data_IF_470199320751
#
_entry.id   IF_470199320751
#
_cell.length_a   1.000
_cell.length_b   1.000
_cell.length_c   1.000
_cell.angle_alpha   90.00
_cell.angle_beta   90.00
_cell.angle_gamma   90.00
#
_symmetry.space_group_name_H-M   'P 1'
#
loop_
_entity.id
_entity.type
_entity.pdbx_description
1 polymer ?
#
# COMPACT_ATOMS: atom_id res chain seq x y z
N UNK A 1 -6.42 -16.11 -15.25
CA UNK A 1 -4.39 -15.77 -15.21
C UNK A 1 -4.98 -14.45 -15.36
N UNK A 2 -4.14 -13.37 -14.90
CA UNK A 2 -4.06 -11.76 -15.51
C UNK A 2 -2.68 -11.68 -16.47
N UNK A 3 -3.05 -10.96 -17.39
CA UNK A 3 -2.43 -10.65 -18.71
C UNK A 3 -1.33 -10.61 -18.67
N UNK A 4 0.06 -10.94 -18.99
CA UNK A 4 1.85 -10.32 -18.69
C UNK A 4 1.95 -9.12 -19.87
N UNK A 5 1.04 -9.39 -21.00
CA UNK A 5 2.00 -8.53 -21.95
C UNK A 5 1.66 -7.14 -21.76
N UNK A 6 2.84 -6.07 -21.55
CA UNK A 6 2.40 -4.57 -21.23
C UNK A 6 1.80 -4.12 -22.35
N UNK A 7 0.80 -3.21 -22.23
CA UNK A 7 0.07 -2.29 -23.26
C UNK A 7 -0.46 -0.72 -22.28
N UNK A 8 -0.13 -1.13 -21.08
CA UNK A 8 -0.95 0.28 -20.62
C UNK A 8 0.50 1.19 -20.37
N UNK A 9 -0.33 2.66 -20.74
CA UNK A 9 0.95 3.82 -20.80
C UNK A 9 0.93 4.41 -18.98
N UNK A 10 1.77 4.74 -19.20
CA UNK A 10 2.75 5.19 -17.58
C UNK A 10 1.35 6.64 -17.31
N UNK A 11 0.63 7.37 -18.32
CA UNK A 11 -0.18 8.04 -18.39
C UNK A 11 -1.42 7.78 -18.33
N UNK A 12 -1.99 6.44 -18.76
CA UNK A 12 -3.27 5.78 -18.26
C UNK A 12 -2.82 5.49 -17.13
N UNK A 13 -2.44 4.87 -16.37
CA UNK A 13 -1.94 4.64 -14.71
C UNK A 13 -2.07 5.75 -14.37
N UNK A 14 -1.66 6.95 -13.85
CA UNK A 14 -1.60 7.94 -13.94
C UNK A 14 -2.88 8.68 -13.44
N UNK A 15 -3.39 8.30 -14.69
CA UNK A 15 -5.01 9.07 -14.97
C UNK A 15 -5.80 8.19 -13.38
N UNK A 16 -5.83 6.73 -13.96
CA UNK A 16 -6.38 5.75 -13.08
C UNK A 16 -6.53 5.76 -12.06
N UNK A 17 -5.28 6.30 -11.04
CA UNK A 17 -5.17 5.81 -9.52
C UNK A 17 -4.74 7.12 -9.40
N UNK A 18 -5.11 8.09 -9.89
CA UNK A 18 -3.83 9.76 -9.17
C UNK A 18 -2.77 9.50 -9.01
N UNK A 19 -2.23 9.15 -9.14
CA UNK A 19 -1.02 8.85 -8.86
C UNK A 19 0.32 9.85 -9.80
N UNK A 20 0.90 10.44 -9.30
CA UNK A 20 2.39 10.91 -10.70
C UNK A 20 3.17 9.93 -11.07
N UNK A 21 3.80 10.12 -11.95
CA UNK A 21 4.54 9.43 -12.78
C UNK A 21 6.11 9.36 -12.03
N UNK A 22 6.00 10.29 -10.72
CA UNK A 22 7.58 10.32 -9.77
C UNK A 22 7.51 9.16 -8.92
N UNK A 23 6.08 8.91 -8.54
CA UNK A 23 5.25 7.29 -7.87
C UNK A 23 5.66 6.15 -8.25
N UNK A 24 5.42 6.50 -9.38
CA UNK A 24 5.87 5.23 -10.24
C UNK A 24 6.71 4.60 -10.61
N UNK A 25 7.78 5.57 -11.06
CA UNK A 25 9.19 5.20 -11.22
C UNK A 25 9.57 4.95 -9.81
N UNK A 26 9.53 5.62 -8.84
CA UNK A 26 9.82 5.03 -7.38
C UNK A 26 9.20 3.48 -6.87
N UNK A 27 8.14 3.24 -7.17
CA UNK A 27 7.65 2.00 -7.33
C UNK A 27 8.84 0.66 -8.59
N UNK A 28 8.96 1.33 -9.23
CA UNK A 28 9.67 0.87 -10.35
C UNK A 28 10.78 0.38 -9.44
N UNK A 29 11.63 1.61 -9.50
CA UNK A 29 13.18 1.34 -8.75
C UNK A 29 12.84 0.43 -7.27
N UNK A 30 11.85 0.35 -6.30
CA UNK A 30 11.83 -0.60 -5.56
C UNK A 30 11.48 -2.03 -6.09
N UNK A 31 11.51 -2.12 -7.07
CA UNK A 31 11.48 -3.69 -7.74
C UNK A 31 9.71 -4.12 -7.29
N UNK A 32 9.06 -3.40 -7.39
CA UNK A 32 7.04 -3.29 -6.78
C UNK A 32 6.61 -3.68 -8.10
N UNK A 33 6.62 -3.36 -9.35
CA UNK A 33 6.51 -3.12 -10.59
C UNK A 33 7.92 -3.13 -11.51
N UNK A 34 7.41 -3.56 -13.04
CA UNK A 34 8.04 -3.93 -13.87
C UNK A 34 7.42 -3.12 -15.36
N UNK A 35 7.15 -2.32 -15.57
CA UNK A 35 7.12 -2.02 -16.89
C UNK A 35 8.17 -2.41 -18.09
N UNK A 36 7.83 -2.92 -18.88
CA UNK A 36 8.87 -3.27 -20.16
C UNK A 36 8.99 -1.59 -21.07
N UNK A 37 10.40 -1.77 -21.34
CA UNK A 37 10.47 -0.55 -22.06
C UNK A 37 10.27 -0.42 -23.41
N UNK A 38 9.90 0.60 -24.45
CA UNK A 38 9.85 -0.16 -25.40
C UNK A 38 9.97 1.32 -26.00
N UNK A 39 11.41 1.86 -26.89
CA UNK A 39 12.23 2.59 -27.11
C UNK A 39 12.70 3.79 -25.88
N UNK A 40 11.28 5.22 -25.11
CA UNK A 40 11.09 5.93 -24.47
C UNK A 40 10.58 5.53 -23.93
N UNK A 41 9.08 4.79 -24.29
CA UNK A 41 7.99 4.83 -23.04
C UNK A 41 8.05 3.59 -22.89
N UNK A 42 7.42 3.70 -21.34
CA UNK A 42 7.29 2.46 -20.41
C UNK A 42 5.47 2.24 -20.46
N UNK A 43 5.53 0.81 -21.20
CA UNK A 43 4.27 -0.08 -20.76
C UNK A 43 4.05 -1.12 -19.42
N UNK A 44 3.29 -1.00 -19.14
CA UNK A 44 2.82 -1.94 -18.04
C UNK A 44 1.55 -2.85 -18.32
N UNK A 45 2.06 -4.02 -17.56
CA UNK A 45 0.95 -5.06 -17.91
C UNK A 45 -0.43 -5.35 -17.02
N UNK A 46 -1.31 -5.66 -17.08
CA UNK A 46 -2.15 -6.10 -15.68
C UNK A 46 -1.57 -6.53 -15.18
N UNK A 47 -1.14 -7.25 -14.68
CA UNK A 47 -0.46 -7.78 -13.31
C UNK A 47 0.42 -6.84 -13.02
N UNK A 48 1.43 -5.56 -13.30
CA UNK A 48 1.63 -4.29 -12.97
C UNK A 48 0.37 -3.52 -12.19
N UNK A 49 -0.68 -3.34 -13.06
CA UNK A 49 -1.58 -2.67 -12.46
C UNK A 49 -2.43 -3.16 -11.46
N UNK A 50 -2.57 -4.49 -11.22
CA UNK A 50 -3.00 -5.60 -10.18
C UNK A 50 -2.05 -5.27 -8.85
N UNK A 51 -0.82 -5.11 -8.70
CA UNK A 51 0.15 -4.82 -8.00
C UNK A 51 -0.01 -3.22 -7.51
N UNK A 52 -0.15 -2.66 -8.36
CA UNK A 52 -0.64 -1.07 -8.08
C UNK A 52 -1.25 -0.72 -7.42
N UNK A 53 -2.94 -1.39 -7.16
CA UNK A 53 -3.79 -1.55 -6.85
C UNK A 53 -3.34 -1.61 -5.07
N UNK A 54 -2.74 -2.91 -5.08
CA UNK A 54 -2.39 -3.51 -3.49
C UNK A 54 -1.22 -2.70 -2.96
N UNK A 55 -0.52 -2.09 -3.56
CA UNK A 55 0.35 -0.90 -3.26
C UNK A 55 0.11 0.15 -2.62
N UNK A 56 -1.17 0.92 -3.49
CA UNK A 56 -1.46 1.78 -3.00
C UNK A 56 -2.70 1.74 -1.96
N UNK A 57 -3.34 0.86 -1.82
CA UNK A 57 -3.73 0.17 -0.75
C UNK A 57 -3.62 -0.06 0.76
N UNK A 58 -2.01 -0.37 0.59
CA UNK A 58 -1.54 -1.10 1.96
C UNK A 58 -1.04 0.34 2.11
N UNK A 59 -0.59 1.66 1.28
CA UNK A 59 0.19 2.53 1.88
C UNK A 59 -1.19 3.50 2.45
N UNK A 60 -2.37 3.05 2.56
CA UNK A 60 -3.62 4.14 2.84
C UNK A 60 -3.90 3.23 3.96
N UNK A 61 -3.40 2.11 4.41
CA UNK A 61 -4.15 1.83 5.63
C UNK A 61 -2.68 1.54 6.69
N UNK A 62 -1.39 2.21 5.78
CA UNK A 62 0.03 2.60 6.46
C UNK A 62 1.04 1.61 6.59
N UNK A 63 0.67 0.66 6.13
CA UNK A 63 1.78 -0.42 5.55
C UNK A 63 2.98 0.22 5.49
N UNK A 64 4.27 -0.01 5.50
CA UNK A 64 5.96 -0.16 5.32
C UNK A 64 5.62 -0.83 4.06
N UNK A 65 6.76 -0.26 3.08
CA UNK A 65 7.02 -0.60 1.40
C UNK A 65 7.44 -2.06 1.79
N UNK A 66 8.66 -2.37 2.93
CA UNK A 66 8.73 -3.52 2.96
C UNK A 66 7.27 -4.74 3.30
N UNK A 67 6.86 -4.39 4.17
CA UNK A 67 5.08 -4.74 4.07
C UNK A 67 4.57 -5.41 3.27
N UNK A 68 4.50 -4.11 2.51
CA UNK A 68 3.67 -4.15 1.15
C UNK A 68 4.27 -4.90 -0.14
N UNK A 69 5.94 -5.45 -0.09
CA UNK A 69 6.97 -6.04 -1.05
C UNK A 69 6.58 -7.74 -0.09
N UNK A 70 6.61 -7.75 0.78
CA UNK A 70 6.27 -9.14 1.50
C UNK A 70 5.58 -9.32 0.77
N UNK A 71 4.21 -8.89 1.25
CA UNK A 71 2.59 -9.27 0.16
C UNK A 71 2.47 -9.82 -1.03
N UNK A 72 3.33 -8.65 -1.74
CA UNK A 72 3.55 -8.71 -2.86
C UNK A 72 4.23 -9.58 -3.89
N UNK A 73 5.33 -10.18 -2.92
CA UNK A 73 6.23 -11.52 -3.30
C UNK A 73 5.40 -12.66 -3.29
N UNK A 74 5.03 -12.66 -2.20
CA UNK A 74 4.20 -13.79 -1.89
C UNK A 74 2.70 -14.34 -2.89
N UNK A 75 2.43 -13.38 -3.69
CA UNK A 75 1.28 -13.27 -4.77
C UNK A 75 1.47 -14.69 -5.89
N UNK A 76 3.56 -14.50 -5.72
CA UNK A 76 4.26 -15.56 -6.95
C UNK A 76 4.66 -16.64 -6.91
N UNK A 77 3.84 -17.11 -5.49
CA UNK A 77 4.10 -18.62 -4.78
C UNK A 77 3.75 -19.53 -5.41
N UNK A 78 2.43 -19.64 -6.09
CA UNK A 78 1.82 -20.54 -6.97
C UNK A 78 0.68 -21.23 -6.39
N UNK A 79 0.54 -21.06 -5.12
CA UNK A 79 -0.42 -21.83 -3.94
C UNK A 79 -1.84 -20.79 -4.16
N UNK A 80 -2.36 -20.82 -5.21
CA UNK A 80 -3.54 -19.82 -5.50
C UNK A 80 -3.46 -18.93 -4.51
N UNK A 81 -3.08 -18.07 -4.21
CA UNK A 81 -2.18 -16.88 -3.61
C UNK A 81 -2.83 -17.49 -1.70
N UNK A 82 -3.27 -18.32 -1.57
CA UNK A 82 -3.26 -18.81 0.02
C UNK A 82 -2.50 -18.21 1.19
N UNK A 83 -1.18 -18.29 0.63
CA UNK A 83 0.17 -17.99 1.82
C UNK A 83 0.04 -16.33 1.87
N UNK A 84 -0.61 -15.53 0.27
CA UNK A 84 -0.50 -14.00 0.24
C UNK A 84 -2.05 -13.57 1.32
N UNK A 85 -3.11 -14.59 1.06
CA UNK A 85 -4.00 -14.18 1.71
C UNK A 85 -4.23 -14.13 3.31
N UNK A 86 -3.33 -15.31 3.85
CA UNK A 86 -3.24 -15.42 5.37
C UNK A 86 -2.15 -14.52 5.61
N UNK A 87 -1.37 -14.54 5.30
CA UNK A 87 -0.33 -13.02 5.94
C UNK A 87 -0.85 -11.71 5.68
N UNK A 88 -1.58 -11.74 4.75
CA UNK A 88 -2.24 -10.34 4.51
C UNK A 88 -3.62 -10.23 6.07
N UNK A 89 -3.69 -11.28 5.98
CA UNK A 89 -5.11 -11.16 7.03
C UNK A 89 -3.83 -10.62 8.26
N UNK A 90 -2.74 -11.73 8.41
CA UNK A 90 -2.35 -11.88 9.75
C UNK A 90 -1.50 -10.02 10.09
N UNK A 91 -0.96 -9.70 9.15
CA UNK A 91 -0.63 -8.25 8.82
C UNK A 91 -1.68 -7.57 9.52
N UNK A 92 -2.97 -7.15 8.74
CA UNK A 92 -4.03 -6.28 9.10
C UNK A 92 -4.36 -6.49 10.63
N UNK A 93 -4.47 -7.72 11.50
CA UNK A 93 -5.04 -7.78 12.46
C UNK A 93 -3.42 -6.79 13.33
N UNK A 94 -2.64 -7.33 13.40
CA UNK A 94 -1.41 -6.71 13.61
C UNK A 94 -1.33 -5.10 13.88
N UNK A 95 -1.68 -4.80 12.29
CA UNK A 95 -2.54 -3.16 12.13
C UNK A 95 -3.47 -2.72 13.11
N UNK A 96 -3.98 -3.29 13.15
CA UNK A 96 -5.83 -3.05 13.62
C UNK A 96 -5.58 -2.98 15.40
N UNK A 97 -4.91 -3.88 15.45
CA UNK A 97 -4.39 -3.93 17.36
C UNK A 97 -3.37 -2.51 17.55
N UNK A 98 -2.60 -2.51 16.68
CA UNK A 98 -1.12 -1.16 17.20
C UNK A 98 -2.81 -0.26 16.93
N UNK A 99 -3.15 0.19 16.43
CA UNK A 99 -4.15 1.62 15.68
C UNK A 99 -5.05 1.58 17.40
N UNK A 100 -5.66 0.43 17.56
CA UNK A 100 -6.90 0.51 18.77
C UNK A 100 -5.58 0.65 20.01
N UNK A 101 -4.17 0.51 20.22
CA UNK A 101 -3.66 0.93 21.18
C UNK A 101 -2.72 2.49 21.10
N UNK A 102 -3.07 2.60 19.88
CA UNK A 102 -2.72 4.41 19.35
C UNK A 102 -4.40 5.13 20.14
N UNK A 103 -5.51 4.75 19.79
CA UNK A 103 -7.04 5.62 19.89
C UNK A 103 -7.02 5.44 21.22
N UNK A 104 -6.67 4.54 22.14
CA UNK A 104 -6.54 4.37 23.64
C UNK A 104 -5.76 5.61 24.26
N UNK A 105 -4.51 5.42 23.62
CA UNK A 105 -3.57 6.27 23.91
C UNK A 105 -4.35 8.64 23.44
N UNK A 106 -4.59 8.49 22.69
CA UNK A 106 -5.22 9.44 22.18
C UNK A 106 -6.05 9.78 23.19
N UNK A 107 -7.02 9.05 22.91
CA UNK A 107 -8.37 9.12 24.10
C UNK A 107 -7.61 9.49 26.03
N UNK A 108 -6.88 8.90 26.14
CA UNK A 108 -6.34 9.31 27.96
C UNK A 108 -5.49 10.88 27.61
N UNK A 109 -5.01 11.22 26.29
CA UNK A 109 -3.86 12.19 26.56
C UNK A 109 -5.10 13.66 26.09
N UNK A 110 -6.56 13.40 25.24
CA UNK A 110 -7.63 13.73 25.05
C UNK A 110 -8.06 14.63 26.81
N UNK A 111 -8.13 13.85 27.01
CA UNK A 111 -9.04 13.59 28.48
C UNK A 111 -8.13 14.48 29.62
N UNK A 112 -6.53 13.77 29.23
CA UNK A 112 -5.75 15.03 30.49
C UNK A 112 -5.43 16.33 29.62
N UNK A 113 -5.65 16.50 28.34
CA UNK A 113 -5.96 18.06 28.46
C UNK A 113 -7.34 18.93 28.53
N UNK A 114 -8.12 18.27 28.39
CA UNK A 114 -9.10 19.03 29.02
C UNK A 114 -8.93 18.70 30.70
N UNK A 115 -8.94 18.06 31.33
CA UNK A 115 -8.90 18.51 32.80
C UNK A 115 -7.76 19.87 33.44
N UNK A 116 -6.74 19.37 32.49
CA UNK A 116 -5.40 20.85 32.01
C UNK A 116 -6.21 21.92 32.25
N UNK A 117 -7.75 22.08 31.17
CA UNK A 117 -8.14 23.08 30.51
C UNK A 117 -9.35 23.42 31.60
N UNK A 118 -9.66 22.98 32.28
CA UNK A 118 -10.50 22.90 33.75
C UNK A 118 -10.06 23.33 34.44
N UNK A 119 -8.70 23.08 34.91
CA UNK A 119 -7.71 23.76 36.09
C UNK A 119 -7.65 25.24 35.61
N UNK A 120 -7.36 25.72 34.32
CA UNK A 120 -7.12 27.18 33.97
C UNK A 120 -8.19 27.81 33.86
N UNK A 121 -9.30 27.35 33.61
CA UNK A 121 -10.70 28.03 33.83
C UNK A 121 -11.63 27.94 34.56
N UNK A 122 -10.62 27.43 35.47
CA UNK A 122 -11.60 27.37 37.30
C UNK A 122 -12.79 27.16 37.52
#
# INVERSE_FOLDING_TARGET
MLATTPKITIGELCDEYGVTARALRFYEDEQLISPELRGTQRLYSERDRARLAWILRGKRVGFSLAEIKELLDLYDLGDGRETQRLKTIERCRERVAMLERQRVDIDATIDELNDFLKLLNG
#
